data_IF_769985385337
#
_entry.id   IF_769985385337
#
_cell.length_a   1.000
_cell.length_b   1.000
_cell.length_c   1.000
_cell.angle_alpha   90.00
_cell.angle_beta   90.00
_cell.angle_gamma   90.00
#
_symmetry.space_group_name_H-M   'P 1'
#
loop_
_entity.id
_entity.type
_entity.pdbx_description
1 polymer ?
#
# COMPACT_ATOMS: atom_id res chain seq x y z
N UNK A 1 -37.05 26.02 0.07
CA UNK A 1 -37.13 25.99 -1.00
C UNK A 1 -35.58 25.92 -1.47
N UNK A 2 -35.07 24.72 -1.94
CA UNK A 2 -33.60 24.63 -2.70
C UNK A 2 -33.73 23.02 -2.96
N UNK A 3 -34.28 23.25 -4.19
CA UNK A 3 -34.99 21.78 -5.12
C UNK A 3 -34.79 22.49 -6.68
N UNK A 4 -33.33 22.33 -6.91
CA UNK A 4 -33.43 23.46 -8.64
C UNK A 4 -31.75 23.33 -8.82
N UNK A 5 -31.01 22.00 -8.70
CA UNK A 5 -29.64 22.09 -9.42
C UNK A 5 -29.50 20.82 -10.02
N UNK A 6 -30.18 19.68 -9.93
CA UNK A 6 -29.59 18.11 -10.35
C UNK A 6 -30.25 17.96 -11.66
N UNK A 7 -31.19 19.02 -12.12
CA UNK A 7 -31.54 18.87 -14.04
C UNK A 7 -30.34 19.50 -14.67
N UNK A 8 -29.68 20.60 -14.66
CA UNK A 8 -29.36 21.40 -15.70
C UNK A 8 -27.90 20.62 -15.69
N UNK A 9 -27.06 20.01 -14.80
CA UNK A 9 -25.36 19.49 -14.98
C UNK A 9 -25.74 18.00 -15.29
N UNK A 10 -27.54 17.12 -15.72
CA UNK A 10 -27.32 15.92 -16.27
C UNK A 10 -27.73 16.27 -17.65
N UNK A 11 -28.39 17.35 -18.35
CA UNK A 11 -28.06 17.62 -19.74
C UNK A 11 -27.17 18.09 -20.46
N UNK A 12 -26.41 18.67 -19.43
CA UNK A 12 -25.38 19.50 -20.00
C UNK A 12 -24.56 18.08 -20.59
N UNK A 13 -24.13 16.98 -19.12
CA UNK A 13 -23.21 16.07 -19.25
C UNK A 13 -23.79 15.04 -19.88
N UNK A 14 -25.16 14.81 -20.55
CA UNK A 14 -25.82 13.94 -21.54
C UNK A 14 -25.12 14.88 -22.76
N UNK A 15 -25.35 16.00 -23.27
CA UNK A 15 -24.93 16.53 -24.74
C UNK A 15 -23.11 16.37 -25.01
N UNK A 16 -22.53 16.48 -23.39
CA UNK A 16 -21.12 15.94 -23.82
C UNK A 16 -20.64 14.59 -23.88
N UNK A 17 -21.83 13.93 -23.79
CA UNK A 17 -21.12 11.97 -24.40
C UNK A 17 -21.83 11.66 -25.45
N UNK A 18 -22.70 12.44 -26.33
CA UNK A 18 -23.95 11.98 -27.51
C UNK A 18 -23.09 11.76 -28.74
N UNK A 19 -21.69 12.28 -29.41
CA UNK A 19 -20.90 11.76 -30.06
C UNK A 19 -20.24 11.31 -29.81
N UNK A 20 -19.42 10.71 -28.32
CA UNK A 20 -18.78 9.79 -28.03
C UNK A 20 -18.67 8.38 -28.79
N UNK A 21 -20.32 7.59 -29.25
CA UNK A 21 -19.93 6.70 -30.26
C UNK A 21 -19.37 6.54 -31.59
N UNK A 22 -19.56 7.14 -31.80
CA UNK A 22 -19.35 8.07 -33.21
C UNK A 22 -17.85 8.00 -33.13
N UNK A 23 -17.08 8.52 -32.58
CA UNK A 23 -15.77 9.21 -32.55
C UNK A 23 -14.84 7.73 -31.90
N UNK A 24 -15.31 6.85 -31.23
CA UNK A 24 -14.90 5.36 -30.75
C UNK A 24 -14.72 4.83 -31.85
N UNK A 25 -16.12 4.86 -33.04
CA UNK A 25 -15.84 4.23 -34.33
C UNK A 25 -15.19 4.65 -34.73
N UNK A 26 -14.53 6.28 -35.26
CA UNK A 26 -13.84 6.35 -35.64
C UNK A 26 -12.66 6.14 -35.36
N UNK A 27 -12.25 5.77 -34.18
CA UNK A 27 -10.88 5.75 -33.54
C UNK A 27 -10.68 4.00 -34.31
N UNK A 28 -11.91 3.19 -33.83
CA UNK A 28 -11.48 1.72 -33.56
C UNK A 28 -11.21 1.81 -35.38
N UNK A 29 -11.69 1.95 -36.54
CA UNK A 29 -11.52 2.22 -38.24
C UNK A 29 -9.82 2.57 -38.56
N UNK A 30 -9.28 3.45 -37.77
CA UNK A 30 -8.05 4.21 -38.15
C UNK A 30 -7.11 2.80 -37.20
N UNK A 31 -7.62 2.13 -36.50
CA UNK A 31 -7.33 0.94 -35.75
C UNK A 31 -6.98 -0.35 -36.79
N UNK A 32 -7.57 -0.54 -37.70
CA UNK A 32 -7.68 -1.39 -38.78
C UNK A 32 -6.62 -1.56 -39.71
N UNK A 33 -5.83 -1.98 -40.30
CA UNK A 33 -5.20 -2.52 -41.00
C UNK A 33 -5.48 -1.89 -42.39
N UNK A 34 -4.82 -1.31 -43.08
CA UNK A 34 -5.30 -0.99 -44.38
C UNK A 34 -5.40 -1.81 -45.36
N UNK A 35 -6.53 -2.24 -45.98
CA UNK A 35 -6.72 -3.40 -47.03
C UNK A 35 -6.01 -3.16 -48.26
N UNK A 36 -5.67 -4.18 -48.65
CA UNK A 36 -5.10 -4.20 -50.29
C UNK A 36 -5.37 -2.83 -51.40
N UNK A 37 -6.95 -2.30 -51.45
CA UNK A 37 -6.94 -1.26 -51.95
C UNK A 37 -6.66 0.23 -51.26
N UNK A 38 -7.07 0.30 -49.63
CA UNK A 38 -7.34 1.41 -49.35
C UNK A 38 -5.37 1.68 -48.88
N UNK A 39 -4.48 0.87 -49.06
CA UNK A 39 -2.82 0.98 -49.22
C UNK A 39 -2.71 2.06 -50.35
N UNK A 40 -3.34 1.50 -51.38
CA UNK A 40 -2.96 2.16 -52.41
C UNK A 40 -3.52 3.55 -52.66
N UNK A 41 -4.44 4.23 -51.98
CA UNK A 41 -4.82 5.55 -51.64
C UNK A 41 -4.36 6.38 -50.78
N UNK A 42 -3.40 5.67 -50.28
CA UNK A 42 -2.53 6.36 -48.99
C UNK A 42 -3.86 6.59 -47.46
N UNK A 43 -5.02 5.80 -47.44
CA UNK A 43 -5.66 5.46 -46.00
C UNK A 43 -5.03 4.25 -45.32
N UNK A 44 -3.71 4.73 -44.84
CA UNK A 44 -3.28 3.61 -43.47
C UNK A 44 -4.29 3.63 -42.40
N UNK A 45 -3.62 2.72 -41.50
CA UNK A 45 -3.93 2.77 -40.19
C UNK A 45 -3.05 3.97 -39.29
N UNK A 46 -4.01 4.59 -38.72
CA UNK A 46 -3.34 5.65 -37.49
C UNK A 46 -3.41 5.52 -36.39
N UNK A 47 -2.39 4.74 -35.51
CA UNK A 47 -2.65 4.74 -34.10
C UNK A 47 -2.21 5.77 -33.39
N UNK A 48 -1.61 7.07 -34.28
CA UNK A 48 -1.37 7.99 -33.03
C UNK A 48 -2.85 8.80 -33.18
N UNK A 49 -3.75 8.95 -34.07
CA UNK A 49 -4.69 9.70 -34.66
C UNK A 49 -5.81 9.13 -33.86
N UNK A 50 -5.81 7.75 -33.36
CA UNK A 50 -6.70 6.74 -32.38
C UNK A 50 -6.15 7.15 -31.37
N UNK A 51 -5.19 6.94 -30.89
CA UNK A 51 -4.63 7.07 -29.48
C UNK A 51 -5.53 8.62 -29.11
N UNK A 52 -4.86 9.49 -29.82
CA UNK A 52 -5.84 11.08 -29.43
C UNK A 52 -7.35 11.56 -28.85
N UNK A 53 -8.05 10.66 -30.16
CA UNK A 53 -9.48 10.36 -29.74
C UNK A 53 -9.83 9.71 -28.64
N UNK A 54 -9.13 8.13 -28.47
CA UNK A 54 -9.53 7.34 -26.95
C UNK A 54 -9.34 8.24 -25.79
N UNK A 55 -8.19 8.76 -25.74
CA UNK A 55 -7.57 10.02 -24.57
C UNK A 55 -8.47 11.06 -24.47
N UNK A 56 -9.35 11.93 -25.62
CA UNK A 56 -10.43 12.47 -25.36
C UNK A 56 -11.80 12.24 -25.05
N UNK A 57 -11.71 10.84 -25.30
CA UNK A 57 -13.21 10.17 -24.64
C UNK A 57 -13.24 9.90 -23.61
N UNK A 58 -11.93 9.46 -23.03
CA UNK A 58 -11.74 9.00 -21.81
C UNK A 58 -11.75 10.25 -20.84
N UNK A 59 -11.07 11.51 -20.78
CA UNK A 59 -11.42 12.36 -20.21
C UNK A 59 -12.83 12.88 -19.68
N UNK A 60 -13.72 12.54 -21.22
CA UNK A 60 -15.17 13.02 -20.82
C UNK A 60 -15.67 12.27 -20.40
N UNK A 61 -15.73 10.91 -20.47
CA UNK A 61 -16.15 9.79 -19.44
C UNK A 61 -15.45 9.66 -18.09
N UNK A 62 -14.68 10.37 -17.87
CA UNK A 62 -13.81 10.98 -16.53
C UNK A 62 -14.56 12.09 -15.69
N UNK A 63 -15.25 13.55 -16.60
CA UNK A 63 -15.59 14.28 -16.25
C UNK A 63 -17.02 13.85 -15.84
N UNK A 64 -18.00 13.03 -16.82
CA UNK A 64 -18.86 12.33 -15.82
C UNK A 64 -18.95 11.45 -15.41
N UNK A 65 -18.06 10.84 -14.78
CA UNK A 65 -17.87 10.11 -13.89
C UNK A 65 -18.57 8.66 -14.19
N UNK A 66 -18.08 8.49 -15.21
CA UNK A 66 -18.04 7.02 -16.35
C UNK A 66 -16.80 6.30 -15.81
N UNK A 67 -16.71 5.46 -15.14
CA UNK A 67 -15.45 4.91 -14.14
C UNK A 67 -14.66 3.99 -15.54
N UNK A 68 -16.23 2.98 -15.26
CA UNK A 68 -15.86 1.93 -16.32
C UNK A 68 -15.08 2.44 -17.86
N UNK A 69 -15.85 3.05 -18.57
CA UNK A 69 -16.51 3.43 -19.93
C UNK A 69 -14.92 4.34 -20.00
N UNK A 70 -14.68 5.03 -19.20
CA UNK A 70 -13.62 6.01 -19.14
C UNK A 70 -12.29 4.80 -18.80
N UNK A 71 -12.32 3.99 -18.22
CA UNK A 71 -11.16 2.65 -18.14
C UNK A 71 -11.30 2.08 -19.23
N UNK A 72 -11.95 1.89 -20.21
CA UNK A 72 -12.34 1.12 -21.64
C UNK A 72 -11.16 1.68 -22.67
N UNK A 73 -11.85 3.39 -22.53
CA UNK A 73 -10.82 4.32 -23.52
C UNK A 73 -9.35 4.10 -23.35
N UNK A 74 -8.79 4.86 -21.99
CA UNK A 74 -7.93 4.12 -21.90
C UNK A 74 -6.61 3.17 -21.73
N UNK A 75 -7.78 1.90 -21.86
CA UNK A 75 -7.17 1.07 -22.81
C UNK A 75 -6.72 0.03 -23.96
N UNK A 76 -8.17 0.78 -24.57
CA UNK A 76 -8.07 1.41 -26.03
C UNK A 76 -6.92 2.13 -26.79
N UNK A 77 -7.01 3.19 -25.80
CA UNK A 77 -5.57 4.07 -25.69
C UNK A 77 -3.94 3.58 -25.69
N UNK A 78 -4.22 2.52 -24.84
CA UNK A 78 -2.82 2.00 -24.51
C UNK A 78 -2.89 1.05 -25.93
N UNK A 79 -3.40 0.53 -25.76
CA UNK A 79 -3.47 -0.85 -27.71
C UNK A 79 -2.99 0.01 -28.67
N UNK A 80 -3.69 1.37 -28.63
CA UNK A 80 -3.01 2.48 -29.99
C UNK A 80 -1.58 2.82 -29.72
N UNK A 81 -1.03 3.14 -28.79
CA UNK A 81 -0.03 3.01 -28.28
C UNK A 81 1.20 1.96 -28.44
N UNK A 82 0.52 1.33 -28.12
CA UNK A 82 1.42 -0.53 -28.14
C UNK A 82 1.74 -0.73 -29.89
N UNK A 83 0.77 -0.46 -30.70
CA UNK A 83 1.17 -0.54 -32.18
C UNK A 83 1.52 0.56 -32.71
N UNK A 84 1.27 1.68 -32.18
CA UNK A 84 2.51 2.99 -32.66
C UNK A 84 3.95 3.05 -31.76
N UNK A 85 4.22 1.66 -31.26
CA UNK A 85 5.75 1.64 -30.85
C UNK A 85 5.68 2.80 -29.69
N UNK A 86 5.33 3.24 -28.88
CA UNK A 86 5.10 3.84 -28.04
C UNK A 86 4.61 3.27 -26.56
N UNK A 87 5.93 2.67 -26.14
CA UNK A 87 5.56 2.39 -24.93
C UNK A 87 5.46 3.07 -23.38
N UNK A 88 5.94 4.08 -23.67
CA UNK A 88 6.12 5.13 -22.44
C UNK A 88 4.77 5.35 -22.57
N UNK A 89 3.99 6.01 -24.12
CA UNK A 89 2.69 6.84 -23.32
C UNK A 89 1.21 4.83 -23.17
N UNK A 90 1.57 3.73 -23.85
CA UNK A 90 1.37 2.68 -23.26
C UNK A 90 1.05 2.23 -22.11
N UNK A 91 2.52 2.37 -21.37
CA UNK A 91 2.22 2.49 -19.68
C UNK A 91 1.70 3.78 -18.99
N UNK A 92 1.71 4.49 -19.60
CA UNK A 92 1.09 5.64 -18.93
C UNK A 92 -0.71 5.77 -19.17
N UNK A 93 -1.16 5.30 -20.32
CA UNK A 93 -2.43 4.91 -20.19
C UNK A 93 -3.10 3.67 -19.96
N UNK A 94 -2.63 2.45 -19.68
CA UNK A 94 -2.55 1.67 -18.56
C UNK A 94 -2.67 1.80 -17.01
N UNK A 95 -1.84 2.75 -16.53
CA UNK A 95 -2.02 3.30 -14.71
C UNK A 95 -2.90 4.11 -15.27
N UNK A 96 -3.65 5.17 -15.98
CA UNK A 96 -4.38 5.95 -15.82
C UNK A 96 -6.00 5.23 -15.71
N UNK A 97 -6.02 4.02 -16.56
CA UNK A 97 -6.92 3.06 -16.87
C UNK A 97 -7.24 2.61 -15.09
N UNK A 98 -5.94 2.42 -14.36
CA UNK A 98 -6.07 1.26 -13.72
C UNK A 98 -6.22 2.73 -12.28
N UNK A 99 -5.90 3.79 -12.09
CA UNK A 99 -6.08 4.71 -11.32
C UNK A 99 -7.95 5.20 -11.28
N UNK A 100 -8.67 4.97 -12.53
CA UNK A 100 -9.69 5.41 -12.88
C UNK A 100 -11.01 4.18 -12.11
N UNK A 101 -10.37 2.60 -12.28
CA UNK A 101 -11.19 1.57 -12.02
C UNK A 101 -10.93 1.30 -10.25
N UNK A 102 -9.70 2.03 -10.11
CA UNK A 102 -9.83 1.92 -8.27
C UNK A 102 -10.94 2.23 -7.61
N UNK A 103 -11.57 3.17 -7.98
CA UNK A 103 -13.05 3.90 -7.79
C UNK A 103 -14.39 2.58 -8.02
N UNK A 104 -14.21 1.59 -8.88
CA UNK A 104 -14.98 0.30 -9.34
C UNK A 104 -14.85 -0.61 -8.41
N UNK A 105 -13.60 -1.06 -8.64
CA UNK A 105 -13.07 -2.58 -8.70
C UNK A 105 -11.64 -2.94 -8.48
N UNK A 106 -11.33 -3.08 -7.30
CA UNK A 106 -9.80 -3.75 -7.09
C UNK A 106 -9.12 -4.48 -7.96
N UNK A 107 -9.91 -5.64 -8.18
CA UNK A 107 -9.66 -6.83 -8.47
C UNK A 107 -9.24 -5.82 -10.50
N UNK A 108 -9.92 -5.42 -11.14
CA UNK A 108 -9.64 -4.64 -12.12
C UNK A 108 -8.84 -3.57 -12.55
N UNK A 109 -8.54 -2.65 -11.19
CA UNK A 109 -7.53 -1.74 -11.13
C UNK A 109 -5.94 -2.51 -11.13
N UNK A 110 -6.11 -3.77 -10.30
CA UNK A 110 -5.24 -4.28 -10.15
C UNK A 110 -4.58 -4.74 -11.42
N UNK A 111 -5.48 -5.22 -12.60
CA UNK A 111 -5.06 -6.35 -13.78
C UNK A 111 -4.02 -4.89 -14.84
N UNK A 112 -4.75 -3.70 -14.46
CA UNK A 112 -4.42 -2.61 -15.59
C UNK A 112 -2.76 -2.01 -14.76
N UNK A 113 -2.47 -1.89 -13.46
CA UNK A 113 -1.65 -1.37 -12.80
C UNK A 113 -0.32 -2.32 -13.42
N UNK A 114 -0.82 -3.28 -13.17
CA UNK A 114 0.22 -5.03 -12.98
C UNK A 114 0.72 -4.76 -14.73
N UNK A 115 -0.27 -4.42 -15.47
CA UNK A 115 0.25 -4.60 -16.69
C UNK A 115 1.09 -3.50 -17.22
N UNK A 116 0.51 -2.05 -16.35
CA UNK A 116 1.64 -0.56 -16.67
C UNK A 116 2.86 -0.61 -15.70
N UNK A 117 2.87 -1.81 -15.11
CA UNK A 117 4.16 -1.82 -13.93
C UNK A 117 5.09 -3.05 -14.86
N UNK A 118 4.46 -3.64 -15.76
CA UNK A 118 4.96 -4.52 -16.60
C UNK A 118 6.28 -3.79 -17.33
N UNK A 119 4.82 -2.96 -18.61
CA UNK A 119 6.15 -2.46 -19.66
C UNK A 119 6.95 -1.47 -18.93
N UNK A 120 6.35 -0.79 -18.25
CA UNK A 120 8.16 0.12 -16.96
C UNK A 120 8.96 -0.93 -16.90
N UNK A 121 8.53 -1.48 -16.12
CA UNK A 121 9.73 -2.77 -16.07
C UNK A 121 11.09 -2.83 -17.39
N UNK A 122 10.09 -3.30 -18.56
CA UNK A 122 10.59 -3.72 -19.68
C UNK A 122 11.58 -2.35 -19.91
N UNK A 123 10.98 -1.26 -20.13
CA UNK A 123 11.87 0.36 -20.16
C UNK A 123 12.82 0.51 -18.90
N UNK A 124 13.32 -0.13 -17.73
CA UNK A 124 13.99 -0.05 -17.00
C UNK A 124 13.55 1.17 -16.13
N UNK A 125 12.28 1.54 -16.15
CA UNK A 125 11.70 2.68 -15.54
C UNK A 125 11.01 2.24 -13.79
N UNK A 126 11.79 1.37 -13.10
CA UNK A 126 12.01 0.68 -11.74
C UNK A 126 11.20 1.64 -10.48
N UNK A 127 11.59 3.02 -10.71
CA UNK A 127 10.76 3.65 -9.54
C UNK A 127 9.26 4.21 -10.27
N UNK A 128 9.09 4.04 -11.56
CA UNK A 128 7.65 3.87 -11.89
C UNK A 128 7.04 2.58 -11.30
N UNK A 129 7.57 1.32 -11.81
CA UNK A 129 6.84 0.15 -11.72
C UNK A 129 6.34 0.19 -10.37
N UNK A 130 7.47 0.21 -9.00
CA UNK A 130 7.18 0.02 -7.77
C UNK A 130 6.32 1.36 -6.94
N UNK A 131 5.85 2.49 -7.73
CA UNK A 131 5.04 3.09 -7.03
C UNK A 131 3.41 2.20 -7.54
N UNK A 132 3.47 1.56 -9.23
CA UNK A 132 1.97 1.21 -9.42
C UNK A 132 2.31 -0.28 -8.30
N UNK A 133 3.21 -0.55 -7.96
CA UNK A 133 2.74 -1.77 -7.15
C UNK A 133 2.29 -1.79 -5.79
N UNK A 134 3.23 -0.78 -4.96
CA UNK A 134 2.96 0.03 -4.12
C UNK A 134 1.47 0.13 -3.91
N UNK A 135 1.13 0.94 -4.74
CA UNK A 135 -0.41 1.70 -4.93
C UNK A 135 -1.23 0.34 -5.28
N UNK A 136 -1.27 -0.93 -5.36
CA UNK A 136 -1.69 -1.87 -5.25
C UNK A 136 -1.98 -2.53 -4.32
N UNK A 137 -0.97 -2.61 -3.68
CA UNK A 137 -0.95 -2.90 -2.21
C UNK A 137 -1.50 -1.86 -1.43
N UNK A 138 -1.63 -0.62 -1.43
CA UNK A 138 -2.50 0.39 -0.84
C UNK A 138 -4.05 -0.13 -0.49
N UNK A 139 -4.60 -0.05 -2.12
CA UNK A 139 -6.22 -0.11 -2.53
C UNK A 139 -6.82 -1.82 -1.86
N UNK A 140 -5.69 -2.84 -1.34
CA UNK A 140 -5.57 -3.97 -0.74
C UNK A 140 -5.89 -3.90 0.70
N UNK A 141 -4.87 -3.19 1.08
CA UNK A 141 -5.01 -2.47 2.84
C UNK A 141 -5.98 -1.63 3.26
N UNK A 142 -6.40 -0.70 2.56
CA UNK A 142 -7.38 0.32 2.22
C UNK A 142 -9.17 -1.05 2.67
N UNK A 143 -9.18 -1.51 1.93
CA UNK A 143 -10.31 -2.81 1.71
C UNK A 143 -10.40 -3.39 2.64
N UNK A 144 -9.10 -4.10 3.00
CA UNK A 144 -8.86 -4.86 4.41
C UNK A 144 -9.52 -3.50 5.38
N UNK A 145 -9.12 -2.40 5.41
CA UNK A 145 -9.54 -1.50 6.77
C UNK A 145 -10.76 -1.00 6.98
N UNK A 146 -11.39 -1.39 5.79
CA UNK A 146 -12.99 -1.20 5.49
C UNK A 146 -14.05 -2.21 5.86
N UNK A 147 -13.70 -3.88 5.42
CA UNK A 147 -13.97 -5.05 5.99
C UNK A 147 -13.97 -5.55 7.22
N UNK A 148 -13.19 -4.68 7.95
CA UNK A 148 -13.06 -5.08 9.68
C UNK A 148 -13.01 -6.33 9.69
N UNK A 149 -11.99 -6.98 9.49
CA UNK A 149 -11.09 -8.38 10.22
C UNK A 149 -12.19 -9.52 9.91
N UNK A 150 -13.34 -9.33 9.16
CA UNK A 150 -13.64 -10.99 8.65
C UNK A 150 -13.63 -11.19 7.02
N UNK A 151 -12.95 -10.70 6.62
CA UNK A 151 -12.78 -11.19 4.93
C UNK A 151 -11.21 -11.66 4.69
N UNK A 152 -10.58 -12.97 4.99
CA UNK A 152 -10.04 -14.22 4.45
C UNK A 152 -8.70 -13.24 4.42
N UNK A 153 -7.70 -14.05 4.76
CA UNK A 153 -6.53 -13.98 4.77
C UNK A 153 -5.85 -13.92 3.47
N UNK A 154 -6.49 -13.69 2.37
CA UNK A 154 -6.03 -13.85 0.75
C UNK A 154 -5.80 -12.50 0.65
N UNK A 155 -6.43 -11.15 1.43
CA UNK A 155 -6.67 -9.98 1.36
C UNK A 155 -5.06 -9.09 1.58
N UNK A 156 -4.87 -10.04 3.05
CA UNK A 156 -3.62 -10.05 3.64
C UNK A 156 -1.75 -10.42 2.99
N UNK A 157 -2.71 -11.53 2.17
CA UNK A 157 -1.79 -12.54 1.45
C UNK A 157 -0.97 -11.23 -0.27
N UNK A 158 -2.43 -10.85 -0.64
CA UNK A 158 -2.15 -9.50 -1.23
C UNK A 158 -1.32 -8.72 -1.45
N UNK A 159 -1.81 -7.52 -0.07
CA UNK A 159 -0.83 -6.82 0.32
C UNK A 159 0.49 -6.77 0.48
N UNK A 160 1.00 -7.93 1.61
CA UNK A 160 2.20 -8.93 1.49
C UNK A 160 2.79 -9.32 -0.31
N UNK A 161 1.96 -9.57 -0.67
CA UNK A 161 2.95 -9.87 -2.22
C UNK A 161 3.32 -8.66 -3.23
N UNK A 162 2.44 -7.90 -2.86
CA UNK A 162 2.41 -6.55 -3.30
C UNK A 162 3.28 -5.62 -2.77
N UNK A 163 3.30 -4.95 -1.53
CA UNK A 163 4.49 -4.53 -0.90
C UNK A 163 5.88 -5.04 -1.27
N UNK A 164 5.80 -6.53 -1.15
CA UNK A 164 7.38 -6.94 -1.29
C UNK A 164 7.61 -7.22 -3.02
N UNK A 165 6.67 -7.23 -4.07
CA UNK A 165 7.49 -6.98 -5.21
C UNK A 165 7.50 -5.21 -5.45
N UNK A 166 6.97 -4.64 -5.01
CA UNK A 166 7.38 -2.86 -5.12
C UNK A 166 8.41 -2.35 -4.25
N UNK A 167 9.41 -3.41 -3.20
CA UNK A 167 10.61 -3.39 -2.53
C UNK A 167 11.74 -3.59 -3.42
N UNK A 168 11.09 -5.18 -4.04
CA UNK A 168 12.19 -5.99 -5.00
C UNK A 168 12.44 -4.79 -6.39
N UNK A 169 11.31 -4.41 -6.52
CA UNK A 169 11.61 -3.47 -7.74
C UNK A 169 12.33 -2.16 -7.38
N UNK A 170 12.06 -1.18 -6.68
CA UNK A 170 12.94 -0.28 -5.59
C UNK A 170 14.04 -0.55 -5.91
N UNK A 171 14.38 -1.82 -5.21
CA UNK A 171 15.81 -2.28 -4.51
C UNK A 171 16.76 -2.35 -6.26
N UNK A 172 16.28 -2.13 -7.20
CA UNK A 172 16.82 -2.49 -8.97
C UNK A 172 17.37 -0.48 -9.47
N UNK A 173 16.37 0.48 -8.67
CA UNK A 173 16.77 1.81 -8.53
C UNK A 173 17.24 2.18 -7.97
N UNK A 174 18.33 2.98 -8.67
CA UNK A 174 19.82 3.65 -7.62
C UNK A 174 19.37 5.03 -6.88
N UNK A 175 17.95 5.53 -7.00
CA UNK A 175 17.52 6.15 -6.00
C UNK A 175 16.25 5.71 -5.30
N UNK A 176 15.85 4.44 -5.75
CA UNK A 176 14.78 4.38 -4.74
C UNK A 176 14.91 3.01 -3.34
N UNK A 177 16.56 3.60 -2.53
CA UNK A 177 16.49 3.37 -1.32
C UNK A 177 15.10 3.79 0.05
N UNK A 178 15.19 4.91 -0.29
CA UNK A 178 13.99 5.11 1.26
C UNK A 178 12.25 4.78 0.69
N UNK A 179 11.83 4.25 -0.75
CA UNK A 179 10.73 4.16 -1.14
C UNK A 179 11.24 2.50 -0.52
N UNK A 180 12.08 1.60 -0.95
CA UNK A 180 12.76 0.08 -0.46
C UNK A 180 11.74 0.25 0.67
N UNK A 181 12.65 1.10 1.83
CA UNK A 181 12.59 0.89 3.38
C UNK A 181 11.38 0.83 3.48
N UNK A 182 10.49 2.21 2.74
CA UNK A 182 8.86 2.22 3.36
C UNK A 182 7.98 1.09 3.12
N UNK A 183 8.15 0.67 1.47
CA UNK A 183 7.77 -0.91 0.83
C UNK A 183 7.97 -2.05 2.23
N UNK A 184 9.15 -1.92 2.61
CA UNK A 184 9.85 -3.45 3.45
C UNK A 184 9.07 -3.26 4.55
N UNK A 185 9.27 -1.68 5.04
CA UNK A 185 8.57 -1.73 6.87
C UNK A 185 6.89 -2.27 6.76
N UNK A 186 6.28 -1.75 5.09
CA UNK A 186 4.95 -2.13 5.24
C UNK A 186 4.92 -3.81 5.21
N UNK A 187 5.60 -4.27 4.64
CA UNK A 187 5.58 -5.65 4.67
C UNK A 187 5.58 -6.24 5.79
N UNK A 188 6.42 -5.62 6.43
CA UNK A 188 7.17 -6.39 8.02
C UNK A 188 5.73 -6.18 8.91
N UNK A 189 4.91 -4.95 8.66
CA UNK A 189 3.97 -4.91 9.21
C UNK A 189 2.31 -5.70 9.12
N UNK A 190 2.67 -6.17 7.77
CA UNK A 190 1.71 -7.16 8.02
C UNK A 190 2.07 -8.89 8.08
N UNK A 191 3.70 -9.08 7.82
CA UNK A 191 3.79 -10.25 8.09
C UNK A 191 4.01 -10.46 9.49
N UNK A 192 4.22 -9.71 10.06
CA UNK A 192 3.99 -9.96 11.55
C UNK A 192 2.86 -10.01 12.06
N UNK A 193 1.41 -9.74 11.80
CA UNK A 193 0.42 -10.45 11.85
C UNK A 193 0.65 -11.85 11.96
N UNK A 194 1.14 -12.91 11.50
CA UNK A 194 1.26 -14.47 10.97
C UNK A 194 2.34 -15.00 11.96
N UNK A 195 1.98 -15.90 12.52
CA UNK A 195 2.86 -16.61 14.01
C UNK A 195 4.82 -16.64 13.00
N UNK A 196 4.19 -17.58 11.65
CA UNK A 196 5.23 -18.04 11.29
C UNK A 196 6.19 -17.11 10.65
N UNK A 197 5.86 -16.04 10.30
CA UNK A 197 6.51 -14.97 10.16
C UNK A 197 6.85 -13.45 10.70
N UNK A 198 6.60 -13.67 12.10
CA UNK A 198 6.74 -12.70 12.85
C UNK A 198 8.23 -12.31 13.00
N UNK A 199 9.17 -13.62 12.95
CA UNK A 199 11.02 -13.25 13.23
C UNK A 199 11.22 -12.41 11.99
N UNK A 200 10.67 -13.11 10.72
CA UNK A 200 10.83 -11.82 9.41
C UNK A 200 11.02 -10.72 9.73
N UNK A 201 9.81 -10.24 10.28
CA UNK A 201 8.96 -8.81 10.74
C UNK A 201 10.57 -7.74 11.85
N UNK A 202 10.41 -8.73 12.91
CA UNK A 202 11.87 -8.30 13.81
C UNK A 202 13.00 -8.19 13.25
N UNK A 203 13.46 -8.95 12.28
CA UNK A 203 14.54 -8.55 11.37
C UNK A 203 14.90 -7.50 10.55
N UNK A 204 13.62 -7.16 9.99
CA UNK A 204 13.61 -6.27 8.60
C UNK A 204 13.66 -5.26 9.71
N UNK A 205 12.77 -4.99 10.96
CA UNK A 205 12.55 -3.58 11.55
C UNK A 205 14.22 -3.40 12.36
N UNK A 206 14.67 -4.60 12.84
CA UNK A 206 16.31 -4.15 13.08
C UNK A 206 17.39 -3.71 11.92
N UNK A 207 17.07 -4.26 11.19
CA UNK A 207 18.33 -3.47 10.01
C UNK A 207 17.61 -2.57 9.35
N UNK A 208 16.37 -1.61 9.31
CA UNK A 208 15.69 -0.37 9.33
C UNK A 208 16.41 0.52 10.55
N UNK A 209 15.98 0.16 11.59
CA UNK A 209 16.75 0.59 12.57
C UNK A 209 17.97 1.23 12.75
N UNK A 210 19.35 -0.15 12.19
CA UNK A 210 20.29 0.24 12.00
C UNK A 210 20.70 1.10 11.12
N UNK A 211 20.26 1.03 9.87
CA UNK A 211 20.13 1.64 8.83
C UNK A 211 20.12 3.31 8.76
N UNK A 212 18.62 3.66 10.02
CA UNK A 212 18.40 4.70 10.93
C UNK A 212 19.53 5.22 11.64
N UNK A 213 20.14 4.49 12.38
CA UNK A 213 21.34 5.09 13.20
C UNK A 213 21.81 5.37 12.46
N UNK A 214 22.32 5.11 11.42
CA UNK A 214 23.71 5.46 10.23
C UNK A 214 23.82 7.06 9.56
N UNK A 215 22.05 7.19 9.68
CA UNK A 215 21.81 8.09 8.71
C UNK A 215 21.46 9.88 9.85
N UNK A 216 21.83 10.62 9.80
CA UNK A 216 22.21 11.47 10.80
C UNK A 216 20.37 12.77 10.04
N UNK A 217 19.44 11.77 9.10
CA UNK A 217 18.66 12.72 8.20
C UNK A 217 17.17 11.57 9.55
N UNK A 218 17.69 10.23 9.28
CA UNK A 218 17.05 9.07 9.51
C UNK A 218 16.87 8.80 10.92
N UNK A 219 18.02 9.06 11.80
CA UNK A 219 18.00 8.89 12.96
C UNK A 219 17.07 8.91 14.27
N UNK A 220 16.11 9.80 14.02
CA UNK A 220 14.98 10.20 14.77
C UNK A 220 13.75 9.21 14.72
N UNK A 221 13.80 8.38 13.49
CA UNK A 221 12.68 7.68 13.47
C UNK A 221 13.72 6.19 13.77
N UNK A 222 14.92 6.16 14.31
CA UNK A 222 15.57 4.41 14.49
C UNK A 222 14.78 4.00 16.09
N UNK A 223 14.32 4.85 16.80
CA UNK A 223 13.66 4.21 17.93
C UNK A 223 12.23 4.01 17.49
N UNK A 224 11.71 4.56 16.88
CA UNK A 224 10.46 3.78 16.36
C UNK A 224 10.97 1.89 15.82
N UNK A 225 11.66 1.86 15.03
CA UNK A 225 11.97 0.81 14.54
C UNK A 225 12.45 -0.17 15.40
N UNK A 226 13.35 0.34 16.16
CA UNK A 226 13.44 -0.52 17.60
C UNK A 226 12.27 -1.06 18.17
N UNK A 227 11.32 0.27 18.65
CA UNK A 227 10.67 0.17 19.48
C UNK A 227 9.29 -1.38 18.62
N UNK A 228 9.26 -0.64 17.56
CA UNK A 228 8.27 -2.05 16.93
C UNK A 228 8.66 -3.56 16.86
N UNK A 229 10.45 -3.76 16.52
CA UNK A 229 11.18 -4.89 16.98
C UNK A 229 10.71 -5.55 18.52
N UNK A 230 11.31 -5.26 19.08
CA UNK A 230 10.78 -5.23 20.72
C UNK A 230 9.36 -5.78 20.88
N UNK A 231 8.33 -4.68 20.85
CA UNK A 231 6.93 -5.02 20.49
C UNK A 231 6.71 -6.61 20.05
N UNK A 232 7.34 -6.68 19.00
CA UNK A 232 7.27 -8.01 18.33
C UNK A 232 7.50 -9.47 19.41
N UNK A 233 9.06 -9.38 20.04
CA UNK A 233 9.51 -9.89 20.61
C UNK A 233 8.93 -10.57 22.07
N UNK A 234 8.36 -9.40 22.13
CA UNK A 234 7.40 -9.30 23.51
C UNK A 234 5.90 -10.21 23.39
N UNK A 235 5.25 -9.52 22.18
CA UNK A 235 4.81 -10.06 21.80
C UNK A 235 3.95 -11.78 21.64
N UNK A 236 5.59 -12.48 20.44
CA UNK A 236 6.35 -13.55 20.84
C UNK A 236 6.42 -14.67 22.22
N UNK A 237 5.98 -13.67 23.17
CA UNK A 237 6.32 -13.83 24.27
C UNK A 237 8.20 -14.59 24.92
N UNK A 238 9.21 -14.09 24.64
CA UNK A 238 10.07 -14.39 24.50
C UNK A 238 11.09 -13.03 25.20
N UNK A 239 10.46 -13.42 26.31
CA UNK A 239 11.13 -11.81 27.45
C UNK A 239 12.83 -11.82 27.53
N UNK A 240 13.38 -13.05 26.99
CA UNK A 240 14.68 -13.26 27.75
C UNK A 240 15.53 -12.30 26.23
N UNK A 241 15.03 -12.60 24.65
CA UNK A 241 14.86 -12.16 23.98
C UNK A 241 15.06 -10.81 23.77
N UNK A 242 14.22 -10.07 24.08
CA UNK A 242 13.50 -9.14 24.33
C UNK A 242 14.67 -8.17 24.84
N UNK A 243 15.14 -8.82 26.55
CA UNK A 243 16.28 -8.28 27.01
C UNK A 243 17.63 -8.22 26.21
N UNK A 244 17.76 -9.35 25.48
CA UNK A 244 19.03 -9.24 24.56
C UNK A 244 19.18 -8.10 23.69
N UNK A 245 17.98 -8.24 23.13
CA UNK A 245 17.91 -7.20 21.99
C UNK A 245 17.59 -5.93 22.52
N UNK A 246 16.99 -5.24 23.87
CA UNK A 246 17.00 -4.34 24.20
C UNK A 246 18.70 -3.69 24.18
N UNK A 247 19.28 -4.57 25.33
CA UNK A 247 20.79 -3.95 25.59
C UNK A 247 21.24 -3.71 24.38
N UNK A 248 21.17 -4.55 23.33
CA UNK A 248 21.64 -4.54 22.00
C UNK A 248 21.92 -3.10 21.35
N UNK A 249 20.11 -2.66 21.28
CA UNK A 249 19.73 -1.55 20.56
C UNK A 249 20.63 -0.10 21.38
N UNK A 250 20.07 -0.42 22.64
CA UNK A 250 21.07 0.58 23.71
C UNK A 250 22.78 1.04 23.15
N UNK A 251 22.81 -0.30 23.37
CA UNK A 251 24.62 -0.21 22.88
C UNK A 251 25.00 0.18 21.10
N UNK A 252 23.55 0.49 20.02
CA UNK A 252 24.22 1.08 19.18
C UNK A 252 23.59 1.99 18.96
N UNK A 253 22.37 2.37 19.39
CA UNK A 253 21.82 3.89 19.48
C UNK A 253 22.10 4.77 21.11
N UNK A 254 22.93 4.93 21.93
CA UNK A 254 22.68 5.21 23.07
C UNK A 254 21.38 6.73 23.68
N UNK A 255 21.16 6.98 22.70
CA UNK A 255 20.44 8.23 22.70
C UNK A 255 18.70 7.10 22.73
N UNK A 256 18.33 5.82 22.83
CA UNK A 256 17.68 5.14 22.15
C UNK A 256 17.20 4.94 24.08
N UNK A 257 17.98 4.98 24.97
CA UNK A 257 18.06 4.69 26.75
C UNK A 257 17.14 6.32 27.29
N UNK A 258 17.52 6.96 26.53
CA UNK A 258 16.75 8.36 26.91
C UNK A 258 15.70 8.64 26.55
N UNK A 259 15.62 7.84 25.31
CA UNK A 259 14.24 8.43 24.36
C UNK A 259 12.84 7.54 25.61
N UNK A 260 11.58 8.63 24.77
CA UNK A 260 10.61 7.84 25.47
C UNK A 260 10.39 6.18 25.02
N UNK A 261 10.83 6.10 24.22
CA UNK A 261 10.72 4.67 23.10
C UNK A 261 11.37 4.24 24.13
N UNK A 262 12.73 4.47 24.54
CA UNK A 262 13.43 3.32 25.40
C UNK A 262 12.77 3.39 26.78
N UNK A 263 12.62 4.32 27.52
CA UNK A 263 12.25 4.16 28.61
C UNK A 263 10.93 3.33 28.28
N UNK A 264 9.88 3.17 27.58
CA UNK A 264 8.98 2.22 27.41
C UNK A 264 9.32 1.03 27.23
N UNK A 265 10.02 0.52 26.61
CA UNK A 265 10.96 -0.72 26.41
C UNK A 265 11.38 -1.22 27.50
N UNK A 266 12.14 -0.51 28.33
CA UNK A 266 12.44 -1.12 29.44
C UNK A 266 11.63 -1.15 30.51
N UNK A 267 10.61 -0.58 30.39
CA UNK A 267 9.67 -0.53 31.41
C UNK A 267 9.12 -2.09 30.98
N UNK A 268 8.23 -1.91 29.51
CA UNK A 268 7.90 -3.28 29.24
C UNK A 268 8.32 -4.32 29.46
N UNK A 269 9.84 -4.64 29.29
CA UNK A 269 11.24 -5.73 29.79
C UNK A 269 10.76 -5.92 30.57
N UNK A 270 11.03 -5.12 31.45
CA UNK A 270 10.99 -5.60 32.97
C UNK A 270 9.68 -5.79 33.55
N UNK A 271 8.52 -5.78 33.17
CA UNK A 271 7.42 -6.11 33.84
C UNK A 271 6.67 -7.60 32.76
N UNK A 272 7.48 -7.83 31.87
CA UNK A 272 7.11 -8.99 31.60
C UNK A 272 8.11 -10.08 32.06
N UNK A 273 9.27 -9.87 32.80
CA UNK A 273 10.43 -10.63 33.40
C UNK A 273 9.62 -10.59 34.75
N UNK A 274 9.29 -9.82 35.37
CA UNK A 274 8.68 -9.93 36.77
C UNK A 274 7.44 -10.63 36.66
N UNK A 275 6.49 -10.67 35.40
CA UNK A 275 5.46 -11.27 35.79
C UNK A 275 4.05 -10.18 36.20
N UNK A 276 4.83 -8.86 35.90
CA UNK A 276 3.63 -7.68 36.29
C UNK A 276 2.96 -6.91 35.36
N UNK A 277 1.65 -7.26 35.51
CA UNK A 277 0.87 -7.18 34.11
C UNK A 277 0.07 -5.86 34.75
N UNK A 278 0.42 -5.35 35.89
CA UNK A 278 -0.46 -3.75 36.57
C UNK A 278 0.78 -3.11 35.71
N UNK A 279 2.17 -3.01 36.43
CA UNK A 279 3.42 -2.01 35.85
C UNK A 279 3.27 -2.63 33.93
N UNK A 280 2.91 -3.27 33.71
CA UNK A 280 2.90 -3.60 31.77
C UNK A 280 1.89 -2.37 31.73
N UNK A 281 0.82 -2.41 32.20
CA UNK A 281 -0.18 -1.38 31.52
C UNK A 281 0.04 -0.36 32.31
N UNK A 282 0.56 0.37 32.92
CA UNK A 282 1.14 1.52 33.83
C UNK A 282 1.44 2.24 32.92
N UNK A 283 3.24 1.59 32.15
CA UNK A 283 3.65 1.76 31.32
C UNK A 283 3.16 2.08 29.90
N UNK A 284 2.23 1.89 29.43
CA UNK A 284 1.66 2.16 28.26
C UNK A 284 0.73 3.61 28.70
N UNK A 285 0.38 3.22 29.75
CA UNK A 285 -0.77 4.81 30.15
C UNK A 285 -0.13 5.67 29.97
N UNK A 286 0.94 6.00 30.88
CA UNK A 286 2.08 7.01 30.80
C UNK A 286 2.55 7.54 29.35
N UNK A 287 3.01 6.47 28.72
CA UNK A 287 3.52 7.15 27.46
C UNK A 287 2.02 7.07 26.44
N UNK A 288 1.04 6.70 26.00
CA UNK A 288 0.13 7.48 25.79
C UNK A 288 -0.44 8.93 25.96
N UNK A 289 -0.24 9.16 27.08
CA UNK A 289 -0.80 9.92 27.68
C UNK A 289 0.28 11.55 26.62
N UNK A 290 1.13 11.07 26.35
CA UNK A 290 2.39 11.83 26.19
C UNK A 290 2.75 11.51 24.16
N UNK A 291 2.57 10.60 23.92
CA UNK A 291 2.77 9.52 22.36
C UNK A 291 1.43 9.23 22.44
N UNK A 292 1.13 9.26 21.72
CA UNK A 292 -0.01 8.37 21.40
C UNK A 292 0.48 7.07 20.42
N UNK A 293 0.00 6.02 20.74
CA UNK A 293 0.17 4.93 20.59
C UNK A 293 -0.68 4.40 18.75
N UNK A 294 -0.02 3.98 18.31
CA UNK A 294 -0.97 3.70 16.79
C UNK A 294 -1.35 2.12 17.45
N UNK A 295 -2.55 2.02 16.22
CA UNK A 295 -3.16 0.77 16.06
C UNK A 295 -2.51 -0.62 15.98
N UNK A 296 -1.28 -0.41 15.16
CA UNK A 296 -0.60 -1.55 14.93
C UNK A 296 0.31 -1.92 16.08
N UNK A 297 0.88 -0.56 16.99
CA UNK A 297 1.88 -1.14 18.38
C UNK A 297 0.54 -1.46 19.26
N UNK A 298 -0.72 -1.07 19.72
CA UNK A 298 -1.46 -1.53 20.87
C UNK A 298 -2.00 -2.99 19.91
N UNK A 299 -3.01 -3.33 18.87
CA UNK A 299 -2.63 -4.83 18.52
C UNK A 299 -1.56 -5.98 19.17
N UNK A 300 -0.10 -5.52 19.25
CA UNK A 300 0.82 -6.25 19.59
C UNK A 300 1.34 -6.35 20.99
N UNK A 301 1.38 -4.92 21.59
CA UNK A 301 1.16 -4.91 22.88
C UNK A 301 -0.17 -5.36 23.99
N UNK A 302 -1.18 -5.41 23.34
CA UNK A 302 -2.44 -6.18 24.07
C UNK A 302 -2.09 -7.79 23.83
N UNK A 303 -1.16 -8.61 23.07
CA UNK A 303 -1.00 -9.52 22.32
C UNK A 303 0.24 -10.09 23.73
N UNK A 304 0.89 -9.50 23.83
CA UNK A 304 1.94 -9.48 24.71
C UNK A 304 1.39 -9.15 25.86
N UNK A 305 -0.03 -8.80 26.98
CA UNK A 305 -0.19 -8.42 27.85
C UNK A 305 -0.67 -9.72 28.41
N UNK A 306 -1.65 -10.10 27.10
CA UNK A 306 -2.43 -11.03 27.26
C UNK A 306 -1.59 -12.84 27.35
N UNK A 307 -0.39 -13.00 27.08
CA UNK A 307 0.39 -13.79 27.47
C UNK A 307 0.70 -13.69 28.37
N UNK A 308 1.43 -12.21 28.85
CA UNK A 308 1.79 -11.99 30.01
C UNK A 308 0.79 -12.73 31.73
N UNK A 309 -0.96 -12.10 31.34
CA UNK A 309 -1.55 -12.69 32.27
C UNK A 309 -1.58 -14.12 32.33
N UNK A 310 -1.69 -15.05 31.06
CA UNK A 310 -2.62 -16.41 31.05
C UNK A 310 -1.58 -17.25 30.93
N UNK A 311 -0.29 -16.92 31.16
CA UNK A 311 0.93 -17.95 30.78
C UNK A 311 0.28 -18.63 29.09
N UNK A 312 1.54 -19.34 29.00
CA UNK A 312 1.30 -20.26 27.27
C UNK A 312 0.52 -20.82 27.27
N UNK A 313 -0.97 -20.67 28.00
CA UNK A 313 -2.11 -21.31 27.76
C UNK A 313 -3.19 -20.38 27.01
N UNK A 314 -3.66 -20.61 25.62
CA UNK A 314 -4.57 -20.18 25.08
C UNK A 314 -4.42 -19.70 23.93
N UNK A 315 -4.52 -20.29 23.04
CA UNK A 315 -4.55 -19.79 21.49
C UNK A 315 -5.65 -19.58 21.48
N UNK A 316 -6.45 -18.62 19.98
CA UNK A 316 -7.25 -18.93 19.67
C UNK A 316 -8.74 -17.15 19.94
N UNK A 317 -8.64 -16.67 18.99
CA UNK A 317 -9.82 -15.57 18.51
C UNK A 317 -9.41 -14.66 19.10
N UNK A 318 -9.21 -13.44 18.21
CA UNK A 318 -9.37 -12.19 17.85
C UNK A 318 -10.30 -11.62 17.44
N UNK A 319 -11.35 -11.20 18.52
CA UNK A 319 -12.34 -10.65 18.24
C UNK A 319 -12.14 -8.93 19.02
N UNK A 320 -11.57 -8.00 17.95
CA UNK A 320 -11.46 -6.08 18.28
C UNK A 320 -12.78 -5.64 18.50
N UNK A 321 -13.56 -5.32 19.74
CA UNK A 321 -14.78 -4.04 19.41
C UNK A 321 -14.37 -3.15 18.69
N UNK A 322 -15.73 -3.21 18.01
CA UNK A 322 -15.80 -1.48 16.91
C UNK A 322 -15.41 -0.64 17.36
N UNK A 323 -15.23 0.17 18.62
CA UNK A 323 -15.69 1.30 19.23
C UNK A 323 -14.54 1.90 19.65
N UNK A 324 -13.36 1.32 19.91
CA UNK A 324 -11.97 2.05 19.64
C UNK A 324 -12.22 2.57 20.98
N UNK A 325 -13.01 2.68 22.16
CA UNK A 325 -12.86 3.20 23.45
C UNK A 325 -11.79 2.19 24.15
N UNK A 326 -10.67 2.95 24.98
CA UNK A 326 -9.85 1.89 25.66
C UNK A 326 -10.85 1.65 26.96
N UNK A 327 -11.20 0.59 27.28
CA UNK A 327 -11.02 -0.14 27.93
C UNK A 327 -10.43 -1.36 28.93
N UNK A 328 -9.16 -0.04 29.65
CA UNK A 328 -8.37 -0.24 30.53
C UNK A 328 -8.21 -1.06 31.66
N UNK A 329 -9.46 -1.95 32.34
CA UNK A 329 -9.50 -2.99 33.27
C UNK A 329 -9.39 -3.95 33.34
#
# INVERSE_FOLDING_TARGET
MLRGDSGAGADASAAQLSDIPELLRKADALMKPAGFFSSLLGRGSDPDAALSIYMQCAQRYKLARQWNDAADCYVRASLAAERGEDTSTQAQMLAEAGNVLKRVSTSDAEEQLVAAAAVYIQQGRWSQAGKLYRSVAEMYEEGEALSGLGNDGKCVSKVMTFYKKAADTYELDEYGKSAFSQCRCKFAEYAAKSEDTIHDAIQIFEQEGDKATRNNLLQFSAKDFYLKALVLLLSSGDAVSAQIALERYVARDPRFEGSREGRLATALVAAMQEGDAEAFTAALDDFDRISKLDPWKIHFLLKAKRRLMHGDEGGDHVGIGDDGEVDLS
#
